data_IF_194125856961
#
_entry.id   IF_194125856961
#
_cell.length_a   1.000
_cell.length_b   1.000
_cell.length_c   1.000
_cell.angle_alpha   90.00
_cell.angle_beta   90.00
_cell.angle_gamma   90.00
#
_symmetry.space_group_name_H-M   'P 1'
#
loop_
_entity.id
_entity.type
_entity.pdbx_description
1 polymer ?
#
# COMPACT_ATOMS: atom_id res chain seq x y z
N UNK A 1 71.34 38.01 31.30
CA UNK A 1 71.96 38.15 32.73
C UNK A 1 71.68 36.83 33.04
N UNK A 2 72.42 35.86 33.56
CA UNK A 2 72.17 34.65 34.35
C UNK A 2 71.04 33.75 34.29
N UNK A 3 71.45 32.54 33.71
CA UNK A 3 72.90 31.78 33.99
C UNK A 3 72.12 31.02 35.45
N UNK A 4 71.89 29.67 35.42
CA UNK A 4 72.42 28.43 36.42
C UNK A 4 71.20 27.59 36.29
N UNK A 5 71.04 26.33 35.88
CA UNK A 5 72.40 25.55 36.02
C UNK A 5 71.85 24.59 36.80
N UNK A 6 71.05 23.03 36.93
CA UNK A 6 70.95 22.18 37.31
C UNK A 6 70.88 20.74 36.82
N UNK A 7 72.01 20.51 35.83
CA UNK A 7 72.30 19.55 35.59
C UNK A 7 72.43 18.42 37.22
N UNK A 8 71.53 17.72 37.84
CA UNK A 8 72.09 16.42 38.75
C UNK A 8 71.10 15.58 38.61
N UNK A 9 71.69 14.99 37.47
CA UNK A 9 72.11 13.17 37.93
C UNK A 9 70.80 12.16 38.66
N UNK A 10 70.17 11.88 37.41
CA UNK A 10 69.30 10.62 37.68
C UNK A 10 70.11 9.51 37.76
N UNK A 11 71.61 9.25 37.91
CA UNK A 11 71.97 8.02 38.00
C UNK A 11 71.25 7.11 39.06
N UNK A 12 71.05 5.77 38.38
CA UNK A 12 71.43 4.61 39.17
C UNK A 12 70.55 4.72 40.83
N UNK A 13 69.11 4.45 40.82
CA UNK A 13 68.79 3.53 41.98
C UNK A 13 68.62 2.12 41.19
N UNK A 14 69.66 1.30 41.30
CA UNK A 14 69.63 0.16 41.27
C UNK A 14 69.00 -0.42 42.15
N UNK A 15 67.71 -1.23 41.38
CA UNK A 15 66.63 -1.51 42.29
C UNK A 15 66.94 -2.94 43.47
N UNK A 16 67.84 -3.29 43.48
CA UNK A 16 67.91 -4.07 44.36
C UNK A 16 68.37 -4.17 46.05
N UNK A 17 68.20 -2.28 46.19
CA UNK A 17 68.46 -2.40 47.73
C UNK A 17 67.36 -1.94 48.50
N UNK A 18 65.91 -1.90 48.41
CA UNK A 18 64.45 -1.98 49.36
C UNK A 18 64.67 -3.06 49.65
N UNK A 19 64.41 -3.19 51.05
CA UNK A 19 63.93 -4.64 51.41
C UNK A 19 62.28 -4.34 51.92
N UNK A 20 61.90 -4.65 50.54
CA UNK A 20 60.46 -5.00 50.50
C UNK A 20 60.46 -6.33 51.00
N UNK A 21 59.59 -6.92 51.53
CA UNK A 21 59.02 -7.92 52.69
C UNK A 21 58.88 -8.86 51.43
N UNK A 22 59.12 -10.44 51.62
CA UNK A 22 59.12 -10.93 50.58
C UNK A 22 57.39 -11.56 50.34
N UNK A 23 56.35 -11.41 50.68
CA UNK A 23 55.10 -11.20 49.79
C UNK A 23 54.56 -10.11 49.47
N UNK A 24 55.81 -8.74 49.38
CA UNK A 24 55.45 -7.98 48.34
C UNK A 24 55.44 -8.34 47.44
N UNK A 25 57.16 -8.66 47.28
CA UNK A 25 57.54 -9.28 45.83
C UNK A 25 56.97 -10.08 45.14
N UNK A 26 56.55 -11.14 45.98
CA UNK A 26 55.58 -12.42 45.06
C UNK A 26 54.31 -11.33 44.80
N UNK A 27 53.81 -10.76 45.52
CA UNK A 27 52.52 -9.57 44.90
C UNK A 27 52.99 -9.34 43.91
N UNK A 28 53.91 -8.12 43.70
CA UNK A 28 53.99 -7.19 42.72
C UNK A 28 54.23 -8.43 41.19
N UNK A 29 55.04 -9.52 41.98
CA UNK A 29 55.39 -10.76 40.46
C UNK A 29 54.14 -10.96 39.71
N UNK A 30 52.86 -11.29 40.88
CA UNK A 30 52.08 -11.77 40.46
C UNK A 30 51.30 -11.13 39.96
N UNK A 31 50.94 -9.97 40.65
CA UNK A 31 50.02 -8.55 39.90
C UNK A 31 50.66 -8.36 38.93
N UNK A 32 51.52 -7.91 38.30
CA UNK A 32 52.21 -7.74 37.12
C UNK A 32 51.89 -8.83 36.06
N UNK A 33 52.17 -10.10 36.19
CA UNK A 33 51.29 -11.01 35.58
C UNK A 33 49.28 -10.85 35.04
N UNK A 34 49.19 -10.56 36.26
CA UNK A 34 47.26 -10.67 35.98
C UNK A 34 47.03 -9.70 35.05
N UNK A 35 47.99 -8.35 35.33
CA UNK A 35 47.65 -7.24 34.48
C UNK A 35 47.94 -7.28 33.15
N UNK A 36 49.17 -7.59 32.89
CA UNK A 36 49.86 -8.30 31.37
C UNK A 36 48.91 -9.47 30.57
N UNK A 37 48.24 -10.24 31.19
CA UNK A 37 46.81 -11.41 31.01
C UNK A 37 46.00 -10.59 30.50
N UNK A 38 45.49 -9.10 31.68
CA UNK A 38 44.52 -8.41 31.20
C UNK A 38 44.59 -7.87 30.24
N UNK A 39 45.37 -6.74 30.01
CA UNK A 39 46.05 -6.03 28.97
C UNK A 39 46.10 -6.83 27.51
N UNK A 40 46.44 -7.99 27.64
CA UNK A 40 46.35 -8.94 26.48
C UNK A 40 45.20 -9.34 26.01
N UNK A 41 44.35 -9.56 26.93
CA UNK A 41 42.83 -10.27 26.87
C UNK A 41 42.21 -9.04 26.49
N UNK A 42 42.31 -7.31 26.79
CA UNK A 42 41.65 -6.47 26.49
C UNK A 42 42.28 -5.86 24.76
N UNK A 43 43.42 -6.22 24.60
CA UNK A 43 43.99 -6.15 23.16
C UNK A 43 43.50 -6.97 22.31
N UNK A 44 43.33 -8.37 22.10
CA UNK A 44 42.60 -9.06 21.78
C UNK A 44 40.99 -9.44 21.42
N UNK A 45 40.32 -8.82 22.28
CA UNK A 45 39.06 -8.24 22.02
C UNK A 45 38.88 -6.97 21.36
N UNK A 46 39.73 -6.19 20.99
CA UNK A 46 39.58 -5.42 19.66
C UNK A 46 39.63 -5.72 18.87
N UNK A 47 40.28 -6.99 18.32
CA UNK A 47 40.61 -7.50 17.35
C UNK A 47 39.43 -8.48 16.78
N UNK A 48 38.24 -8.48 17.83
CA UNK A 48 37.19 -9.20 17.39
C UNK A 48 35.79 -8.55 17.29
N UNK A 49 35.29 -8.52 15.74
CA UNK A 49 33.72 -7.73 15.56
C UNK A 49 32.82 -8.87 15.52
N UNK A 50 31.66 -8.75 16.29
CA UNK A 50 30.29 -9.47 16.05
C UNK A 50 29.43 -8.60 15.37
N UNK A 51 29.16 -9.42 14.25
CA UNK A 51 28.53 -8.63 13.30
C UNK A 51 26.62 -9.27 13.64
N UNK A 52 25.88 -8.16 14.28
CA UNK A 52 24.52 -9.11 14.61
C UNK A 52 23.52 -9.54 13.11
N UNK A 53 22.86 -10.38 13.61
CA UNK A 53 22.37 -11.05 11.95
C UNK A 53 21.13 -9.62 11.85
N UNK A 54 20.63 -9.69 10.51
CA UNK A 54 20.03 -8.77 9.82
C UNK A 54 21.23 -7.34 9.90
N UNK A 55 22.19 -7.55 9.79
CA UNK A 55 23.30 -6.20 9.69
C UNK A 55 24.48 -7.03 8.68
N UNK A 56 24.99 -6.08 8.10
CA UNK A 56 26.51 -6.22 6.75
C UNK A 56 27.47 -5.37 7.56
N UNK A 57 28.63 -5.93 8.04
CA UNK A 57 29.86 -4.91 8.29
C UNK A 57 30.45 -4.81 6.96
N UNK A 58 31.48 -3.30 6.92
CA UNK A 58 32.28 -2.99 5.85
C UNK A 58 33.27 -2.37 6.91
N UNK A 59 34.53 -3.58 6.22
CA UNK A 59 36.21 -3.16 6.89
C UNK A 59 36.57 -1.81 6.02
N UNK A 60 36.70 -0.83 6.97
CA UNK A 60 37.84 0.15 6.75
C UNK A 60 38.87 0.43 7.24
N UNK A 61 39.81 0.31 6.48
CA UNK A 61 41.10 -0.32 6.98
C UNK A 61 41.71 1.58 5.95
N UNK A 62 41.88 2.02 7.10
CA UNK A 62 42.67 3.65 7.20
C UNK A 62 42.06 4.53 5.35
N UNK A 63 40.62 4.51 5.33
CA UNK A 63 39.85 4.92 4.07
C UNK A 63 40.12 3.95 2.95
N UNK A 64 40.53 2.62 3.34
CA UNK A 64 40.45 1.80 1.92
C UNK A 64 39.23 0.45 2.16
N UNK A 65 38.33 0.88 1.64
CA UNK A 65 37.34 -0.15 1.96
C UNK A 65 37.06 -1.60 1.16
N UNK A 66 36.73 -2.76 2.26
CA UNK A 66 36.84 -3.64 1.47
C UNK A 66 35.81 -4.32 0.64
N UNK A 67 36.26 -4.88 -0.57
CA UNK A 67 35.28 -5.14 -1.72
C UNK A 67 33.99 -6.17 -0.51
N UNK A 68 34.32 -7.23 0.00
CA UNK A 68 33.75 -8.24 0.43
C UNK A 68 32.95 -8.07 1.93
N UNK A 69 32.09 -7.87 1.97
CA UNK A 69 30.92 -7.30 2.77
C UNK A 69 31.09 -8.47 4.14
N UNK A 70 31.28 -7.89 5.48
CA UNK A 70 31.26 -9.61 6.21
C UNK A 70 29.76 -9.31 6.82
N UNK A 71 29.30 -10.56 6.34
CA UNK A 71 28.30 -11.41 6.81
C UNK A 71 27.91 -11.33 8.69
N UNK A 72 27.11 -11.85 8.87
CA UNK A 72 26.79 -11.83 10.25
C UNK A 72 27.53 -13.44 10.96
N UNK A 73 28.22 -12.91 12.02
CA UNK A 73 29.23 -13.70 12.93
C UNK A 73 30.32 -12.72 13.34
N UNK A 74 30.89 -14.05 13.78
CA UNK A 74 32.36 -13.24 14.90
C UNK A 74 33.27 -13.16 13.44
N UNK A 75 34.83 -11.84 13.13
CA UNK A 75 35.21 -12.02 12.30
C UNK A 75 36.99 -11.27 13.12
N UNK A 76 37.50 -11.08 12.46
CA UNK A 76 39.08 -11.16 13.27
C UNK A 76 38.79 -9.87 12.43
N UNK A 77 39.44 -8.22 13.09
CA UNK A 77 39.42 -7.54 12.37
C UNK A 77 41.63 -6.87 12.39
N UNK A 78 42.02 -6.65 11.27
CA UNK A 78 43.09 -6.54 11.36
C UNK A 78 43.40 -4.92 12.62
N UNK A 79 44.14 -4.34 13.12
CA UNK A 79 44.39 -3.50 14.33
C UNK A 79 44.09 -2.17 14.03
N UNK A 80 44.34 -1.68 12.59
CA UNK A 80 43.92 -0.04 12.17
C UNK A 80 42.90 -0.57 11.86
N UNK A 81 41.86 -1.35 11.50
CA UNK A 81 40.65 -1.08 10.57
C UNK A 81 39.40 -1.08 12.05
N UNK A 82 38.49 -0.15 10.82
CA UNK A 82 36.98 0.22 11.80
C UNK A 82 35.95 -0.77 10.72
N UNK A 83 35.31 -1.18 11.46
CA UNK A 83 33.97 -2.12 10.87
C UNK A 83 32.73 -1.34 11.14
N UNK A 84 32.03 -0.80 9.96
CA UNK A 84 30.82 -0.10 9.68
C UNK A 84 29.83 -1.30 9.49
N UNK A 85 28.57 -0.80 10.50
CA UNK A 85 27.73 -1.97 10.33
C UNK A 85 26.69 -0.96 9.56
N UNK A 86 26.02 -1.99 8.26
CA UNK A 86 24.75 -1.63 8.02
C UNK A 86 23.71 -2.69 8.24
N UNK A 87 22.39 -2.09 8.58
CA UNK A 87 20.93 -2.94 8.57
C UNK A 87 20.75 -3.24 7.30
N UNK A 88 20.05 -4.62 7.03
CA UNK A 88 19.75 -5.06 5.78
C UNK A 88 18.44 -5.40 5.90
N UNK A 89 17.95 -5.59 7.04
CA UNK A 89 16.56 -5.50 7.25
C UNK A 89 15.45 -4.74 6.71
N UNK A 90 14.34 -4.69 5.88
CA UNK A 90 13.42 -3.95 5.41
C UNK A 90 13.27 -2.89 6.11
N UNK A 91 13.72 -1.64 5.32
CA UNK A 91 13.29 -0.31 6.42
C UNK A 91 12.10 0.14 5.63
N UNK A 92 11.16 0.99 6.39
CA UNK A 92 9.85 1.57 6.15
C UNK A 92 10.19 2.80 6.39
N UNK A 93 9.96 4.19 4.97
CA UNK A 93 9.74 5.32 5.27
C UNK A 93 8.25 5.67 5.00
N UNK A 94 8.27 7.07 5.80
CA UNK A 94 6.54 7.72 5.93
C UNK A 94 7.35 8.83 5.57
N UNK A 95 6.81 9.88 4.07
CA UNK A 95 6.37 11.01 4.10
C UNK A 95 5.18 11.61 3.55
N UNK A 96 5.25 12.81 3.76
CA UNK A 96 4.17 14.03 3.76
C UNK A 96 4.84 14.64 2.56
N UNK A 97 4.74 14.67 1.32
CA UNK A 97 5.08 15.58 0.01
C UNK A 97 3.79 16.31 -0.49
N UNK A 98 4.01 17.92 -0.77
CA UNK A 98 3.52 18.31 -1.60
C UNK A 98 3.60 18.08 -2.82
N UNK A 99 2.90 17.49 -3.68
CA UNK A 99 2.64 17.72 -4.96
C UNK A 99 1.54 17.86 -5.93
N UNK A 100 2.10 18.20 -7.03
CA UNK A 100 1.08 18.74 -8.24
C UNK A 100 0.68 17.94 -9.14
N UNK A 101 -0.69 17.64 -9.45
CA UNK A 101 -0.75 16.90 -10.34
C UNK A 101 -0.61 17.35 -11.73
N UNK A 102 -1.14 16.75 -12.94
CA UNK A 102 -1.00 17.17 -14.11
C UNK A 102 -1.78 18.13 -14.55
N UNK A 103 -3.04 18.60 -14.17
CA UNK A 103 -4.03 20.01 -14.40
C UNK A 103 -3.46 21.16 -13.25
N UNK A 104 -2.28 20.89 -13.10
CA UNK A 104 -1.15 22.10 -11.68
C UNK A 104 -2.41 21.87 -10.48
N UNK A 105 -2.86 21.28 -10.08
CA UNK A 105 -3.44 20.99 -8.66
C UNK A 105 -2.22 20.85 -7.54
N UNK A 106 -2.07 21.53 -6.43
CA UNK A 106 -1.33 20.93 -5.26
C UNK A 106 -2.66 20.27 -4.58
N UNK A 107 -1.54 19.44 -3.68
CA UNK A 107 -2.27 18.30 -2.67
C UNK A 107 -0.90 17.97 -1.71
N UNK A 108 -1.53 17.55 -0.76
CA UNK A 108 -0.43 17.15 0.34
C UNK A 108 -0.79 15.01 0.02
N UNK A 109 0.42 14.61 -0.13
CA UNK A 109 0.42 13.46 -0.43
C UNK A 109 1.22 12.20 0.77
N UNK A 110 0.61 11.36 1.18
CA UNK A 110 1.37 10.76 2.33
C UNK A 110 1.74 9.72 1.66
N UNK A 111 3.27 8.95 1.44
CA UNK A 111 3.53 8.11 0.73
C UNK A 111 4.69 7.35 1.59
N UNK A 112 4.28 6.10 1.52
CA UNK A 112 5.77 4.77 1.84
C UNK A 112 6.30 4.41 1.18
N UNK A 113 7.64 4.32 1.52
CA UNK A 113 8.70 3.81 0.65
C UNK A 113 9.35 2.25 1.74
N UNK A 114 9.44 1.29 1.14
CA UNK A 114 9.71 -0.14 1.90
C UNK A 114 11.02 -0.44 1.37
N UNK A 115 12.36 -0.11 1.55
CA UNK A 115 13.32 -0.63 0.68
C UNK A 115 14.72 -1.49 1.85
N UNK A 116 15.13 -1.96 1.21
CA UNK A 116 16.52 -2.96 1.90
C UNK A 116 17.86 -2.67 1.68
N UNK A 117 18.95 -2.50 1.63
CA UNK A 117 20.09 -2.73 0.99
C UNK A 117 20.37 -4.14 0.62
N UNK A 118 20.72 -4.04 -0.51
CA UNK A 118 21.60 -5.71 -0.97
C UNK A 118 22.93 -5.74 -0.19
N UNK A 119 22.80 -6.92 0.89
CA UNK A 119 24.20 -7.44 1.58
C UNK A 119 24.77 -7.68 0.73
N UNK A 120 25.06 -7.71 -0.54
CA UNK A 120 26.52 -7.73 -1.31
C UNK A 120 26.71 -6.37 -2.01
N UNK A 121 26.20 -5.96 -1.71
CA UNK A 121 26.37 -4.09 -2.05
C UNK A 121 26.61 -2.97 -1.27
N UNK A 122 26.75 -3.75 0.05
CA UNK A 122 27.01 -2.97 0.73
C UNK A 122 28.28 -2.06 0.95
N UNK A 123 29.42 -2.61 0.45
CA UNK A 123 30.85 -1.75 0.45
C UNK A 123 30.57 -0.66 -0.44
N UNK A 124 29.89 -0.73 -1.68
CA UNK A 124 29.75 -0.34 -2.38
C UNK A 124 28.67 1.38 -1.87
N UNK A 125 27.58 0.71 -1.13
CA UNK A 125 26.71 1.68 -0.87
C UNK A 125 27.70 2.72 0.65
N UNK A 126 28.55 2.12 1.17
CA UNK A 126 29.87 2.87 1.85
C UNK A 126 30.41 3.74 1.32
N UNK A 127 31.13 3.36 0.15
CA UNK A 127 32.05 3.89 -0.87
C UNK A 127 31.42 5.20 -1.48
N UNK A 128 29.95 4.69 -2.03
CA UNK A 128 29.13 6.23 -3.02
C UNK A 128 28.64 6.72 -1.90
N UNK A 129 28.08 6.90 -0.89
CA UNK A 129 26.74 7.47 -0.14
C UNK A 129 27.22 7.39 1.18
N UNK A 130 28.06 6.25 1.70
CA UNK A 130 28.39 7.02 3.39
C UNK A 130 28.00 6.18 4.01
N UNK A 131 27.29 6.94 5.37
CA UNK A 131 26.41 6.52 6.49
C UNK A 131 25.30 7.16 6.54
N UNK A 132 25.00 8.10 5.45
CA UNK A 132 23.83 8.44 5.32
C UNK A 132 22.52 8.13 4.46
N UNK A 133 22.55 6.66 3.98
CA UNK A 133 22.02 6.11 3.02
C UNK A 133 20.88 6.56 3.12
N UNK A 134 19.57 6.84 4.19
CA UNK A 134 18.57 7.01 4.47
C UNK A 134 18.02 8.34 3.55
N UNK A 135 19.02 9.41 3.82
CA UNK A 135 18.95 11.19 3.21
C UNK A 135 18.62 11.16 2.07
N UNK A 136 19.78 9.98 0.88
CA UNK A 136 19.57 9.99 -0.44
C UNK A 136 18.01 9.44 -0.93
N UNK A 137 18.02 8.17 -0.44
CA UNK A 137 16.56 7.41 -0.54
C UNK A 137 15.91 8.32 -0.48
N UNK A 138 15.35 9.14 0.66
CA UNK A 138 14.58 10.03 0.27
C UNK A 138 14.22 11.28 0.05
N UNK A 139 15.55 11.56 -0.33
CA UNK A 139 15.65 13.12 -1.46
C UNK A 139 15.03 11.78 -2.67
N UNK A 140 15.45 11.40 -3.47
CA UNK A 140 15.35 10.58 -4.54
C UNK A 140 13.97 10.27 -4.73
N UNK A 141 13.51 9.66 -3.51
CA UNK A 141 11.81 9.30 -3.28
C UNK A 141 11.03 10.43 -3.45
N UNK A 142 11.11 11.47 -2.84
CA UNK A 142 10.43 12.75 -2.94
C UNK A 142 10.23 12.94 -4.47
N UNK A 143 11.34 13.32 -4.51
CA UNK A 143 11.98 13.89 -6.91
C UNK A 143 10.75 13.06 -7.60
N UNK A 144 10.76 11.29 -7.20
CA UNK A 144 10.38 10.55 -8.02
C UNK A 144 8.57 10.58 -8.05
N UNK A 145 8.15 10.91 -6.67
CA UNK A 145 6.78 10.77 -6.35
C UNK A 145 6.29 12.02 -6.88
N UNK A 146 7.02 13.60 -6.60
CA UNK A 146 6.72 14.81 -7.32
C UNK A 146 6.73 14.83 -9.03
N UNK A 147 7.50 13.96 -9.87
CA UNK A 147 7.71 13.89 -11.20
C UNK A 147 6.47 12.96 -11.61
N UNK A 148 5.94 11.59 -11.02
CA UNK A 148 5.03 10.57 -11.23
C UNK A 148 4.16 11.42 -11.07
N UNK A 149 3.74 12.47 -10.31
CA UNK A 149 2.02 12.88 -9.69
C UNK A 149 1.96 14.19 -10.66
N UNK A 150 3.07 14.58 -10.83
CA UNK A 150 2.90 15.47 -12.27
C UNK A 150 2.32 15.17 -13.84
N UNK A 151 2.70 13.73 -14.20
CA UNK A 151 2.41 13.55 -15.19
C UNK A 151 1.09 12.61 -15.04
N UNK A 152 0.35 12.71 -13.96
CA UNK A 152 -1.20 12.11 -14.02
C UNK A 152 -1.94 13.00 -13.19
N UNK A 153 -3.06 13.01 -13.59
CA UNK A 153 -4.23 13.83 -13.58
C UNK A 153 -5.14 13.37 -11.98
N UNK A 154 -5.29 14.24 -10.79
CA UNK A 154 -5.19 14.14 -9.47
C UNK A 154 -6.51 12.77 -9.50
N UNK A 155 -7.60 13.24 -10.48
CA UNK A 155 -8.64 12.08 -10.35
C UNK A 155 -7.76 10.01 -10.30
N UNK A 156 -6.83 10.18 -11.00
CA UNK A 156 -6.13 8.54 -10.99
C UNK A 156 -5.64 8.38 -9.86
N UNK A 157 -4.92 9.82 -9.29
CA UNK A 157 -4.03 9.70 -7.72
C UNK A 157 -5.07 8.77 -6.62
N UNK A 158 -6.18 9.31 -6.60
CA UNK A 158 -7.05 9.40 -5.36
C UNK A 158 -7.94 8.09 -5.74
N UNK A 159 -8.12 7.63 -7.27
CA UNK A 159 -9.43 6.89 -7.60
C UNK A 159 -8.57 5.27 -7.45
N UNK A 160 -9.18 4.34 -7.92
CA UNK A 160 -8.51 3.24 -8.38
C UNK A 160 -7.42 2.70 -8.79
N UNK A 161 -6.87 4.01 -9.72
CA UNK A 161 -5.48 3.52 -10.68
C UNK A 161 -4.50 4.13 -9.54
N UNK A 162 -5.18 4.20 -8.62
CA UNK A 162 -4.00 4.87 -7.60
C UNK A 162 -2.08 3.47 -7.56
N UNK A 163 -2.89 1.81 -7.57
CA UNK A 163 -2.39 1.36 -6.98
C UNK A 163 -1.53 1.23 -8.86
N UNK A 164 -1.51 1.35 -9.73
CA UNK A 164 -0.54 1.19 -11.17
C UNK A 164 0.32 2.65 -10.62
N UNK A 165 -0.22 3.64 -10.28
CA UNK A 165 0.84 4.69 -9.68
C UNK A 165 1.63 4.52 -8.89
N UNK A 166 1.24 3.91 -8.00
CA UNK A 166 2.62 3.36 -6.83
C UNK A 166 2.99 2.20 -7.27
N UNK A 167 2.99 1.26 -7.96
CA UNK A 167 4.08 0.41 -9.18
C UNK A 167 4.60 1.11 -10.14
N UNK A 168 4.26 2.14 -10.49
CA UNK A 168 5.23 3.15 -11.62
C UNK A 168 5.85 3.82 -10.49
N UNK A 169 6.04 3.89 -9.31
CA UNK A 169 6.70 4.86 -8.51
C UNK A 169 8.04 3.83 -7.85
N UNK A 170 7.70 2.90 -7.92
CA UNK A 170 8.47 1.58 -7.57
C UNK A 170 9.29 1.10 -8.59
N UNK A 171 8.97 0.89 -9.65
CA UNK A 171 9.44 0.53 -11.01
C UNK A 171 10.60 1.98 -11.19
N UNK A 172 9.97 2.82 -11.34
CA UNK A 172 11.21 4.31 -11.68
C UNK A 172 12.36 4.57 -10.45
N UNK A 173 11.65 4.13 -9.01
CA UNK A 173 12.78 3.85 -7.79
C UNK A 173 13.15 2.91 -7.93
N UNK A 174 12.61 1.38 -8.29
CA UNK A 174 13.98 0.71 -8.67
C UNK A 174 15.17 1.14 -9.19
N UNK A 175 15.33 1.35 -10.43
CA UNK A 175 15.85 1.96 -11.38
C UNK A 175 17.02 2.92 -11.18
N UNK A 176 16.30 3.97 -10.54
CA UNK A 176 17.52 4.71 -9.62
C UNK A 176 18.71 4.28 -8.62
N UNK A 177 17.57 3.20 -7.78
CA UNK A 177 18.53 2.82 -6.24
C UNK A 177 19.12 1.36 -6.37
N UNK A 178 18.43 0.83 -7.50
CA UNK A 178 19.63 -0.42 -7.51
C UNK A 178 20.87 -0.32 -8.29
N UNK A 179 21.33 0.37 -9.01
CA UNK A 179 22.55 0.55 -8.98
C UNK A 179 23.42 1.15 -7.90
N UNK A 180 22.87 1.80 -6.55
CA UNK A 180 23.64 2.06 -5.79
C UNK A 180 23.45 1.10 -4.50
N UNK A 181 23.10 0.10 -4.85
CA UNK A 181 23.16 -1.24 -3.74
C UNK A 181 21.57 -0.92 -3.09
N UNK A 182 20.37 -0.79 -3.50
CA UNK A 182 19.10 -0.55 -2.83
C UNK A 182 18.52 -1.61 -2.97
N UNK A 183 17.55 -2.73 -2.48
CA UNK A 183 16.40 -2.99 -3.18
C UNK A 183 14.83 -2.40 -3.08
N UNK A 184 14.34 -1.71 -3.49
CA UNK A 184 12.80 -1.42 -3.68
C UNK A 184 11.94 -2.41 -3.23
N UNK A 185 11.33 -2.89 -2.42
CA UNK A 185 9.97 -3.93 -1.97
C UNK A 185 8.93 -3.13 -2.73
N UNK A 186 8.69 -2.44 -2.30
CA UNK A 186 7.28 -1.59 -2.26
C UNK A 186 7.47 0.37 -2.15
N UNK A 187 6.50 0.47 -2.65
CA UNK A 187 6.25 2.18 -2.91
C UNK A 187 5.04 2.27 -2.81
N UNK A 188 4.22 2.94 -1.85
CA UNK A 188 2.41 2.82 -1.28
C UNK A 188 2.07 4.43 -1.23
N UNK A 189 0.80 4.63 -1.82
CA UNK A 189 0.48 5.93 -1.73
C UNK A 189 -0.86 5.36 -0.62
N UNK A 190 -0.68 6.44 0.34
CA UNK A 190 -1.64 6.23 1.96
C UNK A 190 -2.34 7.20 1.88
N UNK A 191 -2.22 8.25 1.98
CA UNK A 191 -3.36 9.37 2.35
C UNK A 191 -3.09 10.35 1.10
N UNK A 192 -4.25 11.35 0.47
CA UNK A 192 -3.80 11.94 -0.76
C UNK A 192 -5.04 13.10 0.30
N UNK A 193 -4.65 14.25 1.19
CA UNK A 193 -5.46 15.07 0.91
C UNK A 193 -5.42 16.40 0.32
N UNK A 194 -6.26 16.32 -0.34
CA UNK A 194 -6.97 17.68 -1.36
C UNK A 194 -7.38 18.77 -0.52
N UNK A 195 -7.27 19.95 -0.97
CA UNK A 195 -7.66 21.42 -0.58
C UNK A 195 -9.48 21.06 -0.21
N UNK A 196 -10.13 21.75 0.44
CA UNK A 196 -11.71 21.46 0.41
C UNK A 196 -12.61 22.20 -0.35
N UNK A 197 -11.85 23.16 -1.29
CA UNK A 197 -12.76 23.41 -2.80
C UNK A 197 -12.60 22.29 -3.76
N UNK A 198 -11.62 21.70 -3.61
CA UNK A 198 -11.57 20.69 -4.88
C UNK A 198 -12.14 19.61 -4.59
N UNK A 199 -12.39 19.13 -2.74
CA UNK A 199 -13.05 18.02 -2.56
C UNK A 199 -14.63 18.70 -3.10
N UNK A 200 -15.20 19.50 -2.56
CA UNK A 200 -16.03 19.81 -2.79
C UNK A 200 -16.56 19.87 -4.73
N UNK A 201 -15.74 20.33 -5.45
CA UNK A 201 -15.95 20.27 -6.73
C UNK A 201 -16.04 18.72 -7.28
N UNK A 202 -15.25 18.18 -6.97
CA UNK A 202 -15.31 16.36 -6.81
C UNK A 202 -16.21 15.82 -6.45
N UNK A 203 -16.98 16.25 -5.13
CA UNK A 203 -18.23 15.77 -4.80
C UNK A 203 -19.51 15.86 -5.59
N UNK A 204 -19.60 17.47 -6.45
CA UNK A 204 -20.12 18.04 -6.67
C UNK A 204 -20.59 17.10 -8.29
N UNK A 205 -19.31 17.11 -8.83
CA UNK A 205 -19.01 16.23 -10.33
C UNK A 205 -19.42 14.50 -10.22
N UNK A 206 -18.85 14.19 -9.30
CA UNK A 206 -19.78 12.62 -9.09
C UNK A 206 -20.93 12.35 -8.56
N UNK A 207 -21.65 14.10 -8.13
CA UNK A 207 -23.24 13.74 -7.96
C UNK A 207 -23.92 14.28 -9.01
N UNK A 208 -23.55 14.85 -10.09
CA UNK A 208 -24.42 15.03 -11.39
C UNK A 208 -23.60 13.91 -12.21
N UNK A 209 -22.81 12.54 -12.78
CA UNK A 209 -22.53 11.83 -13.06
C UNK A 209 -23.63 10.93 -12.36
N UNK A 210 -23.47 10.51 -10.91
CA UNK A 210 -24.47 9.52 -10.64
C UNK A 210 -25.84 10.08 -11.38
N UNK A 211 -26.59 11.28 -10.96
CA UNK A 211 -28.06 11.71 -11.36
C UNK A 211 -28.25 11.47 -12.86
N UNK A 212 -26.95 11.32 -14.03
CA UNK A 212 -26.84 11.70 -15.68
C UNK A 212 -27.31 9.78 -15.55
N UNK A 213 -25.76 9.01 -14.96
CA UNK A 213 -26.05 7.69 -15.21
C UNK A 213 -27.84 7.02 -14.90
N UNK A 214 -28.27 7.73 -13.23
CA UNK A 214 -29.91 7.22 -12.71
C UNK A 214 -31.13 7.39 -13.89
N UNK A 215 -30.58 9.02 -14.78
CA UNK A 215 -31.35 9.65 -16.01
C UNK A 215 -31.30 8.60 -17.34
N UNK A 216 -30.27 7.91 -17.62
CA UNK A 216 -30.19 7.32 -18.68
C UNK A 216 -30.52 5.88 -18.24
N UNK A 217 -30.31 5.32 -16.76
CA UNK A 217 -31.39 4.19 -16.42
C UNK A 217 -32.81 4.28 -16.86
N UNK A 218 -33.41 5.43 -16.03
CA UNK A 218 -34.57 5.58 -16.27
C UNK A 218 -35.19 6.09 -17.27
N UNK A 219 -34.48 6.62 -18.12
CA UNK A 219 -35.28 6.45 -19.93
C UNK A 219 -34.93 5.20 -20.00
N UNK A 220 -34.02 4.21 -20.07
CA UNK A 220 -33.89 2.61 -20.69
C UNK A 220 -35.35 1.98 -19.97
N UNK A 221 -35.21 2.32 -18.89
CA UNK A 221 -36.25 1.49 -17.90
C UNK A 221 -37.77 1.52 -18.84
N UNK A 222 -38.13 3.08 -18.98
CA UNK A 222 -39.46 3.97 -19.61
C UNK A 222 -39.23 3.03 -21.48
N UNK A 223 -38.29 3.45 -21.77
CA UNK A 223 -38.56 2.94 -23.27
C UNK A 223 -38.72 0.87 -23.02
N UNK A 224 -38.02 0.54 -22.02
CA UNK A 224 -38.31 -1.06 -22.30
C UNK A 224 -40.18 -1.28 -21.87
N UNK A 225 -40.64 -0.41 -20.84
CA UNK A 225 -42.16 -0.43 -20.41
C UNK A 225 -42.52 -0.29 -21.69
N UNK A 226 -42.73 1.06 -22.57
CA UNK A 226 -43.61 1.57 -23.53
C UNK A 226 -43.13 -0.03 -24.56
N UNK A 227 -41.99 -0.51 -24.94
CA UNK A 227 -42.25 -1.45 -26.02
C UNK A 227 -42.77 -2.56 -25.28
N UNK A 228 -42.82 -2.80 -24.16
CA UNK A 228 -43.76 -4.26 -23.94
C UNK A 228 -44.89 -3.69 -24.11
N UNK A 229 -45.20 -2.58 -23.43
CA UNK A 229 -47.00 -2.33 -23.45
C UNK A 229 -47.15 -2.39 -24.91
N UNK A 230 -46.42 -1.80 -25.88
CA UNK A 230 -46.62 -1.80 -27.34
C UNK A 230 -46.67 -3.14 -27.91
N UNK A 231 -46.14 -4.30 -27.63
CA UNK A 231 -45.94 -5.74 -27.84
C UNK A 231 -47.33 -6.52 -27.40
N UNK A 232 -48.04 -5.90 -25.85
CA UNK A 232 -48.67 -6.72 -24.85
C UNK A 232 -50.27 -5.90 -25.96
N UNK A 233 -50.03 -4.83 -26.54
CA UNK A 233 -51.67 -3.97 -27.26
C UNK A 233 -51.78 -4.75 -28.48
N UNK A 234 -50.50 -4.81 -29.43
CA UNK A 234 -50.53 -5.89 -30.38
C UNK A 234 -50.45 -7.83 -30.44
N UNK A 235 -50.12 -7.85 -29.54
CA UNK A 235 -50.73 -9.28 -29.36
C UNK A 235 -52.48 -9.13 -29.02
N UNK A 236 -52.91 -8.12 -27.84
CA UNK A 236 -54.17 -8.66 -27.89
C UNK A 236 -55.29 -7.86 -28.73
N UNK A 237 -54.51 -7.51 -29.77
CA UNK A 237 -55.83 -6.95 -30.59
C UNK A 237 -55.25 -8.06 -31.73
N UNK A 238 -54.40 -8.93 -31.59
CA UNK A 238 -53.92 -10.05 -33.06
C UNK A 238 -55.26 -10.83 -32.27
N UNK A 239 -55.22 -11.27 -30.65
CA UNK A 239 -56.13 -12.48 -30.15
C UNK A 239 -56.88 -11.95 -30.57
N UNK A 240 -57.97 -10.76 -30.11
CA UNK A 240 -59.26 -10.29 -30.83
C UNK A 240 -60.02 -10.62 -31.70
N UNK A 241 -58.57 -10.31 -33.31
CA UNK A 241 -58.58 -10.27 -34.30
C UNK A 241 -59.34 -11.43 -35.05
N UNK A 242 -58.58 -12.53 -34.09
CA UNK A 242 -58.21 -14.05 -34.15
C UNK A 242 -59.69 -14.87 -33.71
N UNK A 243 -59.85 -14.61 -32.82
CA UNK A 243 -61.45 -14.63 -32.19
C UNK A 243 -62.41 -14.35 -32.83
N UNK A 244 -62.72 -13.06 -33.40
CA UNK A 244 -63.51 -12.29 -34.37
C UNK A 244 -63.52 -12.71 -35.17
N UNK A 245 -62.06 -13.63 -36.34
CA UNK A 245 -62.33 -14.38 -37.76
C UNK A 245 -62.84 -16.28 -37.29
N UNK A 246 -63.01 -16.58 -35.63
CA UNK A 246 -63.63 -17.80 -35.43
C UNK A 246 -64.87 -18.06 -34.83
N UNK A 247 -65.44 -16.66 -34.49
CA UNK A 247 -67.08 -16.18 -34.03
C UNK A 247 -67.77 -16.30 -35.22
N UNK A 248 -68.44 -17.81 -35.65
CA UNK A 248 -69.25 -17.68 -36.19
C UNK A 248 -70.84 -17.75 -35.32
N UNK A 249 -71.71 -17.36 -35.88
CA UNK A 249 -72.79 -17.30 -35.24
C UNK A 249 -73.16 -18.53 -34.62
N UNK A 250 -72.97 -19.28 -34.57
CA UNK A 250 -73.04 -21.01 -34.24
C UNK A 250 -72.52 -20.94 -33.04
N UNK A 251 -71.03 -20.55 -32.82
CA UNK A 251 -70.31 -20.77 -32.07
C UNK A 251 -70.81 -19.72 -30.83
N UNK A 252 -71.15 -18.65 -31.26
CA UNK A 252 -71.87 -17.60 -30.33
C UNK A 252 -72.90 -18.20 -29.56
N UNK A 253 -73.84 -18.92 -30.48
CA UNK A 253 -75.12 -19.37 -29.70
C UNK A 253 -74.89 -20.50 -28.73
N UNK A 254 -73.50 -21.57 -29.19
CA UNK A 254 -73.06 -22.73 -28.16
C UNK A 254 -72.44 -21.85 -27.03
N UNK A 255 -71.94 -20.87 -26.99
CA UNK A 255 -70.88 -19.72 -25.83
C UNK A 255 -72.46 -20.09 -25.03
N UNK A 256 -73.56 -19.45 -25.41
CA UNK A 256 -74.87 -18.62 -24.84
C UNK A 256 -75.25 -20.19 -24.11
N UNK A 257 -75.32 -21.22 -24.88
CA UNK A 257 -76.03 -21.85 -24.33
C UNK A 257 -75.16 -22.58 -22.94
N UNK A 258 -73.84 -23.02 -23.09
CA UNK A 258 -72.94 -23.38 -22.21
C UNK A 258 -72.61 -22.44 -20.89
N UNK A 259 -73.08 -21.13 -21.08
CA UNK A 259 -72.58 -20.19 -20.41
C UNK A 259 -73.95 -20.33 -19.45
N UNK A 260 -75.22 -20.25 -20.14
CA UNK A 260 -76.93 -20.20 -19.70
C UNK A 260 -76.89 -22.13 -18.58
N UNK A 261 -76.17 -22.89 -19.07
CA UNK A 261 -75.86 -24.76 -18.70
C UNK A 261 -75.19 -24.18 -17.19
N UNK A 262 -74.19 -23.39 -17.16
CA UNK A 262 -73.31 -23.13 -16.17
C UNK A 262 -73.61 -22.12 -14.92
N UNK A 263 -74.54 -21.32 -15.47
CA UNK A 263 -75.76 -20.46 -14.82
C UNK A 263 -76.78 -21.33 -13.85
N UNK A 264 -77.29 -22.11 -14.44
CA UNK A 264 -78.15 -23.27 -14.13
C UNK A 264 -77.72 -24.11 -13.28
N UNK A 265 -76.66 -24.30 -13.01
CA UNK A 265 -75.93 -25.10 -12.12
C UNK A 265 -75.56 -24.63 -10.48
N UNK A 266 -75.45 -23.40 -10.60
CA UNK A 266 -74.86 -22.18 -9.68
C UNK A 266 -75.91 -22.34 -9.15
N UNK A 267 -75.75 -22.59 -7.60
CA UNK A 267 -76.59 -22.50 -6.38
C UNK A 267 -76.97 -21.31 -5.79
N UNK A 268 -76.33 -20.24 -6.05
CA UNK A 268 -76.47 -18.68 -5.62
C UNK A 268 -76.77 -18.05 -6.51
N UNK A 269 -77.60 -18.11 -8.21
CA UNK A 269 -78.15 -17.09 -9.08
C UNK A 269 -79.35 -17.22 -9.08
N UNK A 270 -79.90 -15.74 -9.10
CA UNK A 270 -81.32 -16.09 -9.82
C UNK A 270 -81.34 -15.30 -10.87
N UNK A 271 -80.98 -16.11 -12.08
CA UNK A 271 -80.92 -15.69 -13.71
C UNK A 271 -82.72 -15.07 -13.90
N UNK A 272 -82.90 -14.23 -14.26
CA UNK A 272 -84.61 -13.31 -14.84
C UNK A 272 -83.88 -13.25 -16.21
N UNK A 273 -84.89 -14.23 -17.06
CA UNK A 273 -84.45 -14.05 -18.88
C UNK A 273 -85.80 -13.05 -19.27
N UNK A 274 -85.35 -12.38 -19.49
CA UNK A 274 -86.27 -10.93 -20.09
C UNK A 274 -86.52 -11.72 -21.63
N UNK A 275 -87.55 -10.86 -22.59
CA UNK A 275 -87.18 -11.50 -24.36
C UNK A 275 -86.52 -10.17 -25.13
N UNK A 276 -85.44 -9.60 -24.19
CA UNK A 276 -84.47 -9.17 -24.90
C UNK A 276 -83.51 -9.88 -25.21
N UNK A 277 -82.78 -10.01 -25.86
CA UNK A 277 -81.45 -10.96 -26.08
C UNK A 277 -80.14 -11.08 -24.75
N UNK A 278 -80.64 -10.58 -23.71
CA UNK A 278 -79.25 -10.65 -22.79
C UNK A 278 -79.79 -10.68 -21.16
N UNK A 279 -79.28 -11.74 -20.95
CA UNK A 279 -79.62 -12.02 -19.30
C UNK A 279 -79.58 -11.64 -18.27
N UNK A 280 -79.84 -10.73 -17.28
CA UNK A 280 -79.77 -9.44 -16.41
C UNK A 280 -79.52 -10.67 -14.84
N UNK A 281 -78.03 -10.02 -14.57
CA UNK A 281 -77.71 -11.19 -13.31
C UNK A 281 -78.42 -10.07 -12.25
N UNK A 282 -79.43 -10.95 -11.11
CA UNK A 282 -79.88 -9.92 -10.32
C UNK A 282 -78.69 -10.37 -8.92
N UNK A 283 -78.00 -10.08 -8.59
CA UNK A 283 -77.53 -10.37 -6.77
C UNK A 283 -78.46 -10.50 -6.27
N UNK A 284 -78.67 -11.52 -4.95
CA UNK A 284 -79.63 -11.84 -3.60
C UNK A 284 -78.81 -10.50 -2.99
N UNK A 285 -79.58 -9.46 -2.85
CA UNK A 285 -78.98 -8.93 -1.80
C UNK A 285 -79.04 -9.23 -0.63
N UNK A 286 -77.37 -8.89 0.00
CA UNK A 286 -77.46 -8.99 1.21
C UNK A 286 -78.04 -8.33 2.28
N UNK A 287 -79.06 -8.61 3.60
CA UNK A 287 -78.90 -8.27 4.27
C UNK A 287 -78.25 -8.32 5.78
#
# INVERSE_FOLDING_TARGET
MLLIGGGAAFSALKSDDLPVPLPIRWAVRGGGGFVAVFVALYVISRFVSNVPTGSVGVRDSLGNVEESPLLPGLHFNTPFSRVVMFSTRLKNIQEGIEATSQEGLIFDLNVSLQYRIDPRKVSQVYRTIGTSESEIVVSRFRAIVRSITALHPAESIYSTKRTMIAEEMRRQLAQQLEPLGFVVEAALLREVKLPETVQAAIQQKLKIEQESKQMEFVLSKTRQEAQRKQIEAQAIANYNRTVAQGLTNQVIQLKQIEAMQSLAESKNTKVIITNGNSPILVSPGGN
#
